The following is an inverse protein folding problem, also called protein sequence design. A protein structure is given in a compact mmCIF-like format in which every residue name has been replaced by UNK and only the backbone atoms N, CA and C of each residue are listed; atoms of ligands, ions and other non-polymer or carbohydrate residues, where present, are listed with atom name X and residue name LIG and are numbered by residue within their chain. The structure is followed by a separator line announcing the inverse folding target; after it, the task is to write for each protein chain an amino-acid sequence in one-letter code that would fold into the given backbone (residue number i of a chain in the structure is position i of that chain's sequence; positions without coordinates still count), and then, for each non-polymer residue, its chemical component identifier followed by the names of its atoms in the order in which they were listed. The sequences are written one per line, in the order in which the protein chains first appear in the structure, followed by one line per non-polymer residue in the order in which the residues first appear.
data_IF_364152013636
#
_entry.id   IF_364152013636
#
_cell.length_a   1.000
_cell.length_b   1.000
_cell.length_c   1.000
_cell.angle_alpha   90.00
_cell.angle_beta   90.00
_cell.angle_gamma   90.00
#
_symmetry.space_group_name_H-M   'P 1'
#
loop_
_entity.id
_entity.type
_entity.pdbx_description
1 polymer ?
#
# COMPACT_ATOMS: atom_id res chain seq x y z
N UNK A 1 11.16 10.54 -21.31
CA UNK A 1 11.09 11.04 -22.51
C UNK A 1 12.38 11.20 -23.03
N UNK A 2 12.34 11.42 -24.59
CA UNK A 2 13.25 11.55 -26.02
C UNK A 2 13.97 12.81 -25.43
N UNK A 3 14.06 13.90 -24.66
CA UNK A 3 14.11 15.20 -24.11
C UNK A 3 14.81 15.00 -22.69
N UNK A 4 14.49 14.18 -21.84
CA UNK A 4 15.29 13.78 -20.66
C UNK A 4 16.27 12.64 -20.91
N UNK A 5 16.23 11.99 -21.86
CA UNK A 5 17.36 11.09 -22.40
C UNK A 5 18.45 11.92 -22.86
N UNK A 6 17.53 13.06 -23.88
CA UNK A 6 18.63 14.00 -24.13
C UNK A 6 19.32 14.73 -23.63
N UNK A 7 18.53 15.28 -22.35
CA UNK A 7 19.40 15.81 -20.95
C UNK A 7 21.04 15.26 -20.33
N UNK A 8 20.20 13.68 -20.30
CA UNK A 8 21.08 12.75 -19.88
C UNK A 8 22.58 12.56 -20.37
N UNK A 9 22.12 12.35 -21.86
CA UNK A 9 23.19 12.06 -22.18
C UNK A 9 24.75 13.37 -22.50
N UNK A 10 23.57 14.74 -22.69
CA UNK A 10 24.79 15.83 -22.39
C UNK A 10 25.17 16.39 -20.53
N UNK A 11 24.82 16.28 -20.33
CA UNK A 11 24.98 16.21 -18.95
C UNK A 11 25.21 14.74 -17.84
N UNK A 12 25.33 14.06 -18.28
CA UNK A 12 26.03 12.66 -17.64
C UNK A 12 25.71 12.32 -16.16
N UNK A 13 24.24 13.40 -16.30
CA UNK A 13 23.49 12.77 -14.87
C UNK A 13 21.80 12.01 -15.11
N UNK A 14 22.23 11.17 -14.55
CA UNK A 14 21.29 10.27 -14.68
C UNK A 14 20.03 10.92 -14.04
N UNK A 15 19.86 11.54 -13.37
CA UNK A 15 18.46 12.43 -12.20
C UNK A 15 17.86 12.79 -12.94
N UNK A 16 17.83 13.16 -14.32
CA UNK A 16 16.83 13.82 -15.46
C UNK A 16 16.08 12.50 -15.75
N UNK A 17 15.85 11.84 -16.07
CA UNK A 17 15.46 10.00 -16.02
C UNK A 17 14.21 10.37 -15.06
N UNK A 18 14.72 10.53 -13.72
CA UNK A 18 13.78 10.43 -12.56
C UNK A 18 13.33 11.84 -11.96
N UNK A 19 13.33 13.16 -12.71
CA UNK A 19 12.96 14.22 -12.47
C UNK A 19 12.64 14.81 -13.68
N UNK A 20 11.83 14.54 -14.73
CA UNK A 20 10.87 15.05 -15.56
C UNK A 20 10.50 16.67 -14.98
N UNK A 21 10.49 17.54 -15.75
CA UNK A 21 9.77 18.87 -15.56
C UNK A 21 9.00 19.28 -16.39
N UNK A 22 7.79 18.88 -15.79
CA UNK A 22 6.29 19.16 -16.65
C UNK A 22 6.08 20.72 -16.92
N UNK A 23 5.85 21.25 -17.77
CA UNK A 23 5.15 22.27 -18.46
C UNK A 23 3.87 22.37 -17.48
N UNK A 24 3.03 23.05 -17.07
CA UNK A 24 1.88 23.18 -16.00
C UNK A 24 0.61 22.91 -16.98
N UNK A 25 1.01 23.24 -18.65
CA UNK A 25 -0.56 22.82 -19.21
C UNK A 25 -0.40 21.78 -19.24
N UNK A 26 0.45 20.95 -19.80
CA UNK A 26 0.89 19.37 -20.43
C UNK A 26 0.74 18.51 -18.79
N UNK A 27 1.29 19.14 -17.86
CA UNK A 27 0.19 18.52 -16.35
C UNK A 27 -0.74 18.32 -16.59
N UNK A 28 -1.58 20.01 -16.38
CA UNK A 28 -3.21 19.52 -16.23
C UNK A 28 -3.92 18.85 -17.33
N UNK A 29 -3.34 18.89 -18.73
CA UNK A 29 -3.72 17.84 -19.37
C UNK A 29 -3.60 16.38 -19.23
N UNK A 30 -2.62 15.93 -19.00
CA UNK A 30 -2.92 15.07 -18.22
C UNK A 30 -3.65 14.48 -17.50
N UNK A 31 -3.35 15.63 -16.13
CA UNK A 31 -3.90 15.07 -14.83
C UNK A 31 -5.84 15.05 -14.63
N UNK A 32 -6.26 15.65 -15.89
CA UNK A 32 -7.43 16.06 -16.44
C UNK A 32 -8.28 14.65 -16.54
N UNK A 33 -6.95 14.41 -17.82
CA UNK A 33 -7.64 12.96 -18.39
C UNK A 33 -7.78 11.50 -17.44
N UNK A 34 -8.69 11.29 -17.22
CA UNK A 34 -9.32 10.06 -16.29
C UNK A 34 -8.28 8.98 -17.29
N UNK A 35 -8.57 8.95 -18.36
CA UNK A 35 -7.60 7.72 -19.05
C UNK A 35 -6.47 7.68 -19.06
N UNK A 36 -5.37 8.43 -18.56
CA UNK A 36 -4.16 8.22 -18.73
C UNK A 36 -3.21 8.37 -17.07
N UNK A 37 -2.47 7.16 -17.69
CA UNK A 37 -1.53 6.18 -16.08
C UNK A 37 -1.16 7.45 -15.20
N UNK A 38 -0.88 9.14 -15.41
CA UNK A 38 -0.74 9.98 -14.31
C UNK A 38 -2.10 10.37 -13.90
N UNK A 39 -2.99 10.25 -13.84
CA UNK A 39 -4.41 10.97 -13.44
C UNK A 39 -4.65 9.59 -12.49
N UNK A 40 -4.70 8.34 -13.13
CA UNK A 40 -4.90 6.92 -12.19
C UNK A 40 -4.37 6.95 -11.30
N UNK A 41 -2.66 7.36 -11.01
CA UNK A 41 -1.88 7.37 -10.16
C UNK A 41 -2.03 8.59 -9.04
N UNK A 42 -2.24 9.23 -9.60
CA UNK A 42 -2.27 10.37 -8.65
C UNK A 42 -4.25 10.05 -7.78
N UNK A 43 -5.04 10.06 -8.62
CA UNK A 43 -5.97 9.30 -7.86
C UNK A 43 -5.64 8.13 -6.55
N UNK A 44 -5.69 7.10 -7.27
CA UNK A 44 -5.13 6.47 -6.39
C UNK A 44 -3.77 6.42 -5.09
N UNK A 45 -3.30 7.36 -5.25
CA UNK A 45 -1.90 7.85 -3.85
C UNK A 45 -2.93 8.70 -3.17
N UNK A 46 -4.08 9.68 -4.19
CA UNK A 46 -4.88 10.46 -2.86
C UNK A 46 -6.08 9.28 -2.25
N UNK A 47 -6.55 8.23 -3.09
CA UNK A 47 -7.51 7.62 -1.84
C UNK A 47 -6.52 6.83 -0.73
N UNK A 48 -5.19 6.35 -1.11
CA UNK A 48 -4.53 5.86 -0.03
C UNK A 48 -4.07 6.63 1.15
N UNK A 49 -4.04 7.88 0.81
CA UNK A 49 -3.45 8.95 1.73
C UNK A 49 -4.79 9.71 2.45
N UNK A 50 -6.06 9.51 1.83
CA UNK A 50 -6.97 9.80 2.48
C UNK A 50 -7.68 8.83 3.75
N UNK A 51 -7.96 7.20 3.41
CA UNK A 51 -7.41 6.52 4.10
C UNK A 51 -6.43 6.23 5.20
N UNK A 52 -5.33 6.60 4.89
CA UNK A 52 -4.33 6.49 5.87
C UNK A 52 -4.71 7.75 7.27
N UNK A 53 -4.52 9.22 6.89
CA UNK A 53 -4.90 9.57 7.64
C UNK A 53 -6.39 9.61 8.57
N UNK A 54 -6.99 8.96 8.36
CA UNK A 54 -8.18 8.22 9.09
C UNK A 54 -7.92 7.25 9.97
N UNK A 55 -6.97 6.74 10.34
CA UNK A 55 -5.95 6.05 11.25
C UNK A 55 -5.47 6.01 11.98
N UNK A 56 -5.98 6.07 13.38
CA UNK A 56 -4.55 6.58 14.27
C UNK A 56 -3.65 5.20 14.28
N UNK A 57 -3.24 3.99 13.99
CA UNK A 57 -2.70 3.01 13.68
C UNK A 57 -1.64 4.01 13.09
N UNK A 58 -1.80 4.67 12.28
CA UNK A 58 -0.77 5.32 11.30
C UNK A 58 -0.31 6.66 12.25
N UNK A 59 -0.41 6.91 12.73
CA UNK A 59 0.14 8.43 13.34
C UNK A 59 1.67 8.30 13.76
N UNK A 60 2.61 9.09 13.63
CA UNK A 60 3.92 8.90 13.55
C UNK A 60 4.05 8.24 14.85
N UNK A 61 3.63 8.14 16.04
CA UNK A 61 3.78 7.97 17.25
C UNK A 61 3.39 6.60 17.09
N UNK A 62 2.85 6.10 16.85
CA UNK A 62 2.43 4.39 17.01
C UNK A 62 3.57 3.78 16.83
N UNK A 63 3.14 2.30 17.28
CA UNK A 63 4.15 0.96 17.43
C UNK A 63 4.14 0.91 15.89
N UNK A 64 5.34 0.29 15.61
CA UNK A 64 5.53 -0.34 14.82
C UNK A 64 6.48 -2.06 14.37
N UNK A 65 6.14 -2.95 14.23
CA UNK A 65 6.96 -4.25 14.30
C UNK A 65 7.05 -4.72 12.91
N UNK A 66 7.79 -5.37 12.51
CA UNK A 66 8.81 -5.67 11.34
C UNK A 66 8.09 -7.17 11.22
N UNK A 67 7.29 -8.01 10.04
CA UNK A 67 6.57 -8.97 9.95
C UNK A 67 7.58 -10.21 9.60
N UNK A 68 7.52 -11.22 9.77
CA UNK A 68 8.01 -12.31 9.16
C UNK A 68 6.79 -13.12 8.57
N UNK A 69 6.83 -12.58 6.80
CA UNK A 69 5.97 -13.51 6.19
C UNK A 69 5.92 -13.96 5.03
N UNK A 70 7.52 -14.52 4.83
CA UNK A 70 8.18 -15.40 4.22
C UNK A 70 8.95 -14.61 3.55
N UNK A 71 9.34 -15.17 2.37
CA UNK A 71 10.14 -14.07 1.24
C UNK A 71 9.35 -13.19 0.00
N UNK A 72 7.95 -13.72 -0.31
CA UNK A 72 7.22 -12.92 -1.05
C UNK A 72 6.20 -11.86 -0.50
N UNK A 73 6.18 -11.69 0.65
CA UNK A 73 5.41 -10.88 1.25
C UNK A 73 6.20 -10.21 2.25
N UNK A 74 6.37 -8.39 2.02
CA UNK A 74 6.85 -7.77 2.64
C UNK A 74 5.46 -7.42 3.86
N UNK A 75 5.78 -7.54 5.11
CA UNK A 75 5.17 -7.21 6.12
C UNK A 75 5.17 -6.52 7.47
N UNK A 76 4.30 -5.23 8.07
CA UNK A 76 4.64 -4.93 9.35
C UNK A 76 3.10 -4.13 9.73
N UNK A 77 3.35 -4.58 11.19
CA UNK A 77 2.22 -4.12 12.06
C UNK A 77 2.70 -2.86 12.25
N UNK A 78 0.90 -2.08 12.73
CA UNK A 78 0.94 -0.60 13.25
C UNK A 78 0.13 -0.99 14.13
N UNK A 79 0.35 -0.43 15.45
CA UNK A 79 -0.48 -0.31 16.45
C UNK A 79 -0.67 1.09 16.98
N UNK A 80 -1.83 1.83 17.26
CA UNK A 80 -2.43 2.93 17.66
C UNK A 80 -1.76 2.81 19.61
N UNK A 81 -1.41 4.31 19.79
CA UNK A 81 -0.87 4.97 21.08
C UNK A 81 -1.96 4.14 22.13
N UNK A 82 -3.07 3.96 22.02
CA UNK A 82 -4.14 3.92 22.84
C UNK A 82 -4.72 1.95 22.94
N UNK A 83 -4.12 1.89 21.77
CA UNK A 83 -3.88 0.11 21.05
C UNK A 83 -5.07 -0.38 21.01
N UNK A 84 -6.10 0.50 20.34
CA UNK A 84 -7.36 0.06 20.52
C UNK A 84 -7.66 -0.20 18.76
N UNK A 85 -6.65 0.08 17.67
CA UNK A 85 -6.89 -0.30 16.38
C UNK A 85 -5.16 -0.75 16.18
N UNK A 86 -5.10 -2.00 15.36
CA UNK A 86 -3.95 -2.65 14.97
C UNK A 86 -3.99 -2.81 13.39
N UNK A 87 -3.17 -2.83 12.52
CA UNK A 87 -3.43 -2.10 11.17
C UNK A 87 -1.96 -3.50 10.80
N UNK A 88 -2.36 -4.26 9.79
CA UNK A 88 -1.12 -5.60 9.54
C UNK A 88 -0.80 -4.89 7.39
N UNK A 89 -0.13 -4.29 7.82
CA UNK A 89 0.30 -3.53 5.90
C UNK A 89 1.21 -4.78 5.31
N UNK A 90 0.50 -5.16 4.65
CA UNK A 90 1.14 -6.38 4.12
C UNK A 90 1.08 -5.87 2.35
N UNK A 91 2.26 -6.44 1.82
CA UNK A 91 2.53 -6.44 0.33
C UNK A 91 3.49 -7.68 -0.29
N UNK A 92 2.41 -7.95 -1.34
CA UNK A 92 2.71 -9.30 -2.13
C UNK A 92 4.25 -8.40 -2.97
N UNK A 93 5.24 -8.64 -2.80
CA UNK A 93 6.73 -7.76 -3.86
C UNK A 93 7.10 -8.64 -4.84
N UNK A 94 6.08 -9.42 -5.48
CA UNK A 94 6.38 -10.86 -6.70
C UNK A 94 5.09 -10.62 -7.59
N UNK A 95 5.71 -10.84 -8.77
CA UNK A 95 4.81 -11.24 -10.05
C UNK A 95 3.77 -12.28 -10.14
N UNK A 96 3.74 -13.47 -8.87
CA UNK A 96 3.12 -14.35 -8.41
C UNK A 96 1.70 -14.17 -7.50
N UNK A 97 0.75 -14.85 -7.41
CA UNK A 97 -0.16 -15.04 -6.46
C UNK A 97 0.40 -15.65 -5.07
N UNK A 98 0.64 -15.56 -4.17
CA UNK A 98 0.98 -16.15 -3.09
C UNK A 98 -0.04 -16.04 -1.78
N UNK A 99 0.56 -16.42 -0.82
CA UNK A 99 -0.59 -16.97 0.44
C UNK A 99 0.18 -16.58 1.72
N UNK A 100 -0.41 -16.13 2.63
CA UNK A 100 -0.06 -15.76 4.12
C UNK A 100 -1.06 -16.31 5.05
N UNK A 101 -0.58 -17.42 5.64
CA UNK A 101 -1.54 -18.01 6.81
C UNK A 101 -2.15 -16.60 8.22
N UNK A 102 -3.02 -16.58 8.45
CA UNK A 102 -3.55 -15.63 9.33
C UNK A 102 -2.64 -15.88 11.02
N UNK A 103 -2.81 -17.24 11.16
CA UNK A 103 -1.68 -17.52 12.07
C UNK A 103 -0.95 -17.05 12.58
N UNK A 104 0.05 -16.95 11.18
CA UNK A 104 0.97 -16.28 11.53
C UNK A 104 1.40 -14.74 11.61
N UNK A 105 -0.08 -13.89 11.74
CA UNK A 105 -0.13 -12.50 11.78
C UNK A 105 -0.54 -12.24 13.40
N UNK A 106 -0.72 -13.34 14.25
CA UNK A 106 -1.40 -13.45 15.70
C UNK A 106 -2.87 -12.54 15.84
N UNK A 107 -3.20 -12.62 14.97
CA UNK A 107 -4.78 -11.99 15.04
C UNK A 107 -5.55 -12.20 15.92
N UNK A 108 -5.88 -11.02 17.07
CA UNK A 108 -6.55 -11.88 18.22
C UNK A 108 -7.83 -11.79 17.89
N UNK A 109 -8.68 -12.94 18.00
CA UNK A 109 -9.75 -13.99 17.42
C UNK A 109 -10.93 -13.35 17.95
N UNK A 110 -11.45 -12.31 18.71
CA UNK A 110 -12.36 -11.62 18.77
C UNK A 110 -12.63 -10.70 17.64
N UNK A 111 -11.54 -10.13 17.07
CA UNK A 111 -12.04 -8.49 16.34
C UNK A 111 -12.61 -8.94 14.43
N UNK A 112 -13.40 -8.59 14.27
CA UNK A 112 -13.80 -8.18 12.81
C UNK A 112 -12.91 -7.47 12.14
N UNK A 113 -12.17 -8.08 10.90
CA UNK A 113 -11.02 -7.58 10.16
C UNK A 113 -11.29 -7.44 9.12
N UNK A 114 -10.99 -6.09 8.74
CA UNK A 114 -10.85 -5.74 7.16
C UNK A 114 -10.22 -5.28 6.80
N UNK A 115 -10.16 -5.69 5.39
CA UNK A 115 -9.09 -4.70 4.39
C UNK A 115 -9.03 -3.08 4.16
N UNK A 116 -8.50 -2.37 4.84
CA UNK A 116 -8.99 -0.67 4.27
C UNK A 116 -8.71 -0.42 3.19
N UNK A 117 -7.86 -1.16 2.26
CA UNK A 117 -7.72 -0.73 1.00
C UNK A 117 -9.23 -1.04 0.19
N UNK A 118 -9.61 -2.18 -0.01
CA UNK A 118 -10.35 -2.68 -0.86
C UNK A 118 -12.31 -2.59 -0.02
N UNK A 119 -11.95 -2.68 1.10
CA UNK A 119 -13.19 -2.79 1.71
C UNK A 119 -13.81 -3.67 2.88
N UNK A 120 -12.86 -5.23 1.71
CA UNK A 120 -13.66 -6.16 1.96
C UNK A 120 -13.10 -6.83 3.58
N UNK A 121 -14.68 -7.75 3.70
CA UNK A 121 -13.84 -8.22 5.48
C UNK A 121 -13.27 -9.60 5.05
N UNK A 122 -12.33 -9.64 5.88
CA UNK A 122 -11.34 -11.26 6.28
C UNK A 122 -12.06 -12.20 6.89
N UNK A 123 -12.35 -13.35 6.09
CA UNK A 123 -13.17 -14.40 6.99
C UNK A 123 -11.68 -15.11 7.93
N UNK A 124 -12.30 -15.47 8.95
CA UNK A 124 -11.37 -15.86 10.14
C UNK A 124 -11.46 -17.32 10.09
N UNK A 125 -13.00 -18.02 10.13
CA UNK A 125 -12.97 -19.20 10.00
C UNK A 125 -13.02 -20.26 9.06
N UNK A 126 -12.07 -21.11 9.87
CA UNK A 126 -11.99 -22.26 8.90
C UNK A 126 -10.45 -23.12 10.03
N UNK A 127 -9.79 -24.47 9.79
CA UNK A 127 -8.88 -24.53 10.34
C UNK A 127 -7.66 -24.25 10.01
N UNK A 128 -7.12 -23.58 8.82
CA UNK A 128 -6.42 -22.69 8.50
C UNK A 128 -6.28 -21.51 7.67
N UNK A 129 -6.95 -20.59 7.82
CA UNK A 129 -7.57 -19.59 7.29
C UNK A 129 -6.13 -18.94 6.74
N UNK A 130 -6.60 -18.69 5.34
CA UNK A 130 -4.78 -17.96 4.47
C UNK A 130 -5.86 -16.73 3.74
N UNK A 131 -4.40 -15.86 3.67
CA UNK A 131 -4.68 -14.49 3.15
C UNK A 131 -3.96 -14.90 1.67
N UNK A 132 -5.15 -14.37 0.09
CA UNK A 132 -4.77 -14.27 -0.72
C UNK A 132 -4.29 -12.96 -1.21
N UNK A 133 -2.95 -13.17 -1.99
CA UNK A 133 -2.72 -11.77 -2.43
C UNK A 133 -2.65 -12.10 -4.38
N UNK A 134 -3.17 -11.05 -5.14
CA UNK A 134 -2.96 -10.96 -6.68
C UNK A 134 -1.54 -10.37 -6.74
N UNK A 135 -0.68 -10.51 -7.55
CA UNK A 135 1.20 -10.29 -7.89
C UNK A 135 0.55 -8.74 -7.74
N UNK A 136 1.47 -8.07 -6.78
CA UNK A 136 2.07 -6.58 -6.08
C UNK A 136 0.96 -6.03 -5.36
N UNK A 137 -0.03 -6.84 -5.02
CA UNK A 137 -1.19 -6.80 -4.04
C UNK A 137 -0.80 -5.95 -2.71
N UNK A 138 -1.26 -4.62 -2.39
CA UNK A 138 -1.23 -4.22 -0.97
C UNK A 138 -2.43 -4.45 -0.27
N UNK A 139 -2.08 -5.16 0.81
CA UNK A 139 -3.61 -5.17 2.01
C UNK A 139 -3.19 -4.60 3.34
N UNK A 140 -4.07 -3.67 3.73
CA UNK A 140 -3.98 -2.89 5.14
C UNK A 140 -5.14 -3.79 6.20
N UNK A 141 -4.51 -4.69 6.26
CA UNK A 141 -5.82 -5.56 7.47
C UNK A 141 -5.97 -4.99 8.92
N UNK A 142 -6.98 -4.40 9.10
CA UNK A 142 -7.29 -3.77 10.17
C UNK A 142 -8.18 -4.63 10.84
N UNK A 143 -8.25 -4.29 12.63
CA UNK A 143 -9.26 -4.48 13.16
C UNK A 143 -10.35 -2.88 13.02
N UNK A 144 -11.59 -3.25 12.75
CA UNK A 144 -12.79 -2.39 13.92
C UNK A 144 -12.90 -2.37 14.48
N UNK A 145 -12.38 -1.22 15.21
CA UNK A 145 -12.71 -0.79 16.23
C UNK A 145 -14.28 -0.07 16.28
N UNK A 146 -15.23 -1.25 17.40
CA UNK A 146 -16.64 -0.63 16.90
C UNK A 146 -16.88 0.21 18.36
#
# INVERSE_FOLDING_TARGET
TPNDMARVKNTGHNRAINRHQWNAEDLSVALNNQRSPHANCLSALKALIAIRQQQPAFHPNATQYTLNCGRSVFGFWRQSQDRRQSIFCLYNVTRTVTHVALASLNLVGNNTWSDLISGSSVDLDGDDPMLTFEPYQAIWLANLTL
#
